data_IF_470636660685
#
_entry.id   IF_470636660685
#
_cell.length_a   1.000
_cell.length_b   1.000
_cell.length_c   1.000
_cell.angle_alpha   90.00
_cell.angle_beta   90.00
_cell.angle_gamma   90.00
#
_symmetry.space_group_name_H-M   'P 1'
#
loop_
_entity.id
_entity.type
_entity.pdbx_description
1 polymer ?
#
# COMPACT_ATOMS: atom_id res chain seq x y z
N UNK A 1 10.62 2.47 -6.84
CA UNK A 1 10.70 1.19 -6.36
C UNK A 1 11.79 0.19 -5.78
N UNK A 2 11.70 -0.52 -5.11
CA UNK A 2 12.13 -1.24 -4.51
C UNK A 2 12.26 -2.91 -4.68
N UNK A 3 13.29 -3.49 -4.07
CA UNK A 3 13.24 -5.42 -3.78
C UNK A 3 13.10 -5.62 -2.34
N UNK A 4 12.41 -6.28 -2.08
CA UNK A 4 12.01 -6.90 -0.51
C UNK A 4 11.59 -8.33 -0.82
N UNK A 5 12.76 -9.19 -0.02
CA UNK A 5 12.46 -10.70 0.42
C UNK A 5 12.06 -11.88 -0.86
N UNK A 6 12.57 -11.11 -2.19
CA UNK A 6 12.66 -11.17 -3.34
C UNK A 6 10.94 -10.97 -4.62
N UNK A 7 10.69 -10.16 -3.85
CA UNK A 7 9.50 -8.93 -4.96
C UNK A 7 9.76 -7.50 -5.17
N UNK A 8 9.19 -7.74 -6.18
CA UNK A 8 9.30 -6.01 -6.80
C UNK A 8 8.20 -5.32 -6.14
N UNK A 9 8.85 -3.94 -5.62
CA UNK A 9 7.52 -3.02 -4.63
C UNK A 9 7.24 -1.93 -5.71
N UNK A 10 6.64 -0.96 -5.75
CA UNK A 10 6.32 0.09 -6.32
C UNK A 10 5.20 0.57 -5.24
N UNK A 11 5.86 1.89 -4.69
CA UNK A 11 5.43 2.98 -3.85
C UNK A 11 5.30 4.06 -4.72
N UNK A 12 4.36 4.63 -4.67
CA UNK A 12 3.64 6.49 -5.25
C UNK A 12 2.93 7.26 -3.59
N UNK A 13 3.88 8.11 -3.46
CA UNK A 13 2.92 9.16 -2.96
C UNK A 13 2.56 10.30 -3.44
N UNK A 14 1.05 10.53 -3.39
CA UNK A 14 -0.12 11.24 -4.13
C UNK A 14 -1.05 12.21 -3.42
N UNK A 15 -1.07 13.02 -3.83
CA UNK A 15 -2.16 14.81 -3.04
C UNK A 15 -3.40 14.42 -3.52
N UNK A 16 -4.07 14.86 -3.22
CA UNK A 16 -5.25 15.69 -3.42
C UNK A 16 -5.72 14.29 -4.48
N UNK A 17 -6.12 13.19 -4.16
CA UNK A 17 -6.52 11.92 -5.01
C UNK A 17 -7.62 11.20 -4.35
N UNK A 18 -8.61 10.69 -5.02
CA UNK A 18 -9.69 9.85 -4.44
C UNK A 18 -8.59 8.45 -4.34
N UNK A 19 -8.85 7.60 -2.79
CA UNK A 19 -8.49 6.46 -2.88
C UNK A 19 -8.97 5.09 -3.51
N UNK A 20 -10.16 5.71 -3.64
CA UNK A 20 -10.73 4.07 -5.01
C UNK A 20 -10.68 4.40 -6.46
N UNK A 21 -9.99 5.16 -6.85
CA UNK A 21 -9.34 5.82 -8.19
C UNK A 21 -7.72 5.30 -8.02
N UNK A 22 -7.47 5.53 -7.33
CA UNK A 22 -5.75 5.10 -7.16
C UNK A 22 -5.74 3.28 -7.01
N UNK A 23 -7.12 2.93 -6.23
CA UNK A 23 -6.68 1.77 -6.27
C UNK A 23 -7.70 0.83 -7.36
N UNK A 24 -8.30 1.40 -8.43
CA UNK A 24 -8.29 0.94 -9.57
C UNK A 24 -7.47 0.70 -10.66
N UNK A 25 -6.54 2.02 -10.53
CA UNK A 25 -4.99 2.37 -11.29
C UNK A 25 -4.65 0.97 -10.70
N UNK A 26 -4.27 0.38 -9.47
CA UNK A 26 -3.40 -0.23 -8.65
C UNK A 26 -3.61 -1.77 -9.21
N UNK A 27 -4.86 -2.02 -9.07
CA UNK A 27 -5.40 -3.27 -9.74
C UNK A 27 -4.73 -3.33 -11.12
N UNK A 28 -4.90 -2.82 -12.10
CA UNK A 28 -4.58 -2.12 -13.70
C UNK A 28 -2.99 -2.86 -14.00
N UNK A 29 -2.61 -2.36 -13.09
CA UNK A 29 -0.91 -2.65 -12.96
C UNK A 29 -0.69 -3.77 -12.11
N UNK A 30 -1.24 -4.26 -11.21
CA UNK A 30 -1.33 -5.63 -10.95
C UNK A 30 -1.62 -6.92 -12.07
N UNK A 31 -2.53 -6.21 -12.88
CA UNK A 31 -2.94 -7.38 -13.73
C UNK A 31 -2.01 -7.71 -15.11
N UNK A 32 -0.75 -6.35 -15.47
CA UNK A 32 -0.37 -6.60 -15.82
C UNK A 32 0.84 -6.59 -15.50
N UNK A 33 1.45 -6.61 -14.11
CA UNK A 33 2.46 -6.95 -13.50
C UNK A 33 2.26 -7.85 -12.33
N UNK A 34 1.80 -9.43 -12.42
CA UNK A 34 1.08 -9.78 -11.38
C UNK A 34 2.19 -10.32 -10.37
N UNK A 35 3.75 -9.81 -9.77
CA UNK A 35 4.84 -10.21 -9.73
C UNK A 35 5.15 -8.80 -8.99
N UNK A 36 4.23 -7.74 -9.12
CA UNK A 36 4.85 -6.46 -8.38
C UNK A 36 3.43 -5.95 -7.37
N UNK A 37 4.23 -6.12 -6.18
CA UNK A 37 3.40 -5.28 -4.79
C UNK A 37 3.36 -3.87 -5.64
N UNK A 38 2.14 -3.49 -6.14
CA UNK A 38 1.54 -2.20 -5.80
C UNK A 38 0.92 -0.83 -4.82
N UNK A 39 1.23 0.08 -4.50
CA UNK A 39 1.30 0.69 -3.52
C UNK A 39 1.06 2.21 -3.36
N UNK A 40 0.03 3.03 -2.85
CA UNK A 40 0.27 4.42 -2.62
C UNK A 40 -0.33 5.28 -1.59
N UNK A 41 0.77 6.06 -0.99
CA UNK A 41 0.48 6.81 0.32
C UNK A 41 -0.03 8.22 -0.26
N UNK A 42 -1.35 7.87 0.40
CA UNK A 42 -2.28 9.25 0.23
C UNK A 42 -1.96 10.99 1.22
N UNK A 43 -1.71 11.93 0.68
CA UNK A 43 -1.66 12.61 2.16
C UNK A 43 -2.98 13.60 1.97
N UNK A 44 -3.29 13.98 3.07
CA UNK A 44 -4.70 14.46 3.16
C UNK A 44 -5.02 14.91 5.09
N UNK A 45 -6.31 15.37 5.13
CA UNK A 45 -6.68 15.90 6.60
C UNK A 45 -6.43 14.58 7.34
N UNK A 46 -6.11 13.25 6.98
CA UNK A 46 -5.55 12.22 7.57
C UNK A 46 -4.61 11.35 6.72
N UNK A 47 -3.72 10.69 7.25
CA UNK A 47 -2.80 9.71 6.05
C UNK A 47 -3.56 8.94 5.68
N UNK A 48 -3.48 8.11 4.09
CA UNK A 48 -4.67 6.87 3.71
C UNK A 48 -3.03 6.32 3.06
N UNK A 49 -3.61 4.67 3.15
CA UNK A 49 -2.65 4.06 1.97
C UNK A 49 -3.62 3.02 1.38
N UNK A 50 -3.09 2.33 0.08
CA UNK A 50 -4.09 1.86 -0.77
C UNK A 50 -2.88 0.62 -1.44
N UNK A 51 -3.33 -0.27 -1.44
CA UNK A 51 -2.38 -1.77 -1.84
C UNK A 51 -3.19 -2.40 -2.66
N UNK A 52 -2.40 -2.84 -3.70
CA UNK A 52 -3.02 -4.38 -4.55
C UNK A 52 -1.67 -4.73 -4.93
N UNK A 53 -1.83 -6.28 -4.97
CA UNK A 53 -0.94 -7.45 -5.25
C UNK A 53 -1.60 -8.62 -6.19
N UNK A 54 -0.55 -9.33 -6.89
CA UNK A 54 -0.98 -10.73 -7.46
C UNK A 54 -1.46 -11.82 -6.07
N UNK A 55 -2.62 -12.61 -6.78
CA UNK A 55 -3.00 -13.74 -5.79
C UNK A 55 -2.11 -14.42 -4.94
N UNK A 56 -0.67 -14.79 -5.68
CA UNK A 56 0.24 -15.45 -5.29
C UNK A 56 1.60 -14.94 -4.89
N UNK A 57 1.18 -13.43 -4.52
CA UNK A 57 2.58 -12.49 -4.15
C UNK A 57 2.00 -12.59 -2.58
N UNK A 58 3.29 -12.48 -1.95
CA UNK A 58 3.29 -12.30 -0.29
C UNK A 58 4.51 -11.23 0.19
N UNK A 59 4.28 -10.49 1.11
CA UNK A 59 3.19 -10.23 1.79
C UNK A 59 1.70 -9.64 0.84
N UNK A 60 0.49 -10.35 1.38
CA UNK A 60 -0.66 -9.94 0.83
C UNK A 60 -1.17 -8.07 0.98
N UNK A 61 -1.79 -7.69 0.62
CA UNK A 61 -2.53 -6.28 0.59
C UNK A 61 -2.73 -6.48 2.29
N UNK A 62 -3.71 -7.23 2.64
CA UNK A 62 -4.46 -6.89 3.72
C UNK A 62 -3.08 -6.77 5.08
N UNK A 63 -2.25 -7.96 4.29
CA UNK A 63 -1.12 -7.94 5.90
C UNK A 63 -0.24 -6.84 5.99
N UNK A 64 -0.08 -6.27 4.82
CA UNK A 64 0.95 -4.76 4.41
C UNK A 64 0.16 -3.55 5.23
N UNK A 65 -1.27 -3.77 4.88
CA UNK A 65 -2.46 -2.40 6.00
C UNK A 65 -2.40 -2.79 7.44
N UNK A 66 -2.36 -4.20 7.44
CA UNK A 66 -2.65 -4.68 9.10
C UNK A 66 -0.81 -3.80 9.94
N UNK A 67 -0.34 -4.41 9.26
CA UNK A 67 1.39 -3.88 9.57
C UNK A 67 1.67 -2.55 10.28
N UNK A 68 1.18 -1.81 8.76
CA UNK A 68 1.41 -0.31 8.94
C UNK A 68 0.26 0.20 10.07
N UNK A 69 -1.07 -0.48 9.83
CA UNK A 69 -2.31 0.24 10.98
C UNK A 69 -1.45 -0.06 12.21
N UNK A 70 -1.17 -1.53 12.51
CA UNK A 70 -0.48 -1.86 14.43
C UNK A 70 0.70 -1.11 14.29
N UNK A 71 1.43 -0.47 13.64
CA UNK A 71 2.95 0.23 13.69
C UNK A 71 2.46 1.70 13.77
N UNK A 72 1.80 2.35 13.01
CA UNK A 72 1.45 4.00 13.12
C UNK A 72 -0.21 4.26 13.53
N UNK A 73 -0.78 3.26 14.45
CA UNK A 73 -2.10 3.56 14.82
C UNK A 73 -3.15 3.57 13.20
N UNK A 74 -4.49 4.06 13.31
CA UNK A 74 -5.58 4.12 12.31
C UNK A 74 -6.48 2.70 12.59
N UNK A 75 -6.68 2.31 10.69
CA UNK A 75 -7.67 1.41 11.17
C UNK A 75 -7.88 0.93 9.60
N UNK A 76 -7.90 -0.28 8.97
CA UNK A 76 -7.83 -0.95 7.60
C UNK A 76 -8.82 -2.39 7.45
N UNK A 77 -8.68 -2.32 6.27
CA UNK A 77 -9.48 -3.50 5.60
C UNK A 77 -9.55 -3.31 4.56
N UNK A 78 -9.68 -5.14 4.08
CA UNK A 78 -9.34 -5.62 2.68
C UNK A 78 -9.16 -7.13 2.36
N UNK A 79 -8.84 -7.71 1.47
CA UNK A 79 -8.52 -8.97 1.07
C UNK A 79 -7.01 -9.13 0.77
N UNK A 80 -6.48 -10.21 0.63
CA UNK A 80 -5.82 -10.69 -0.24
C UNK A 80 -4.67 -9.89 -1.00
N UNK A 81 -5.58 -9.47 -1.89
CA UNK A 81 -5.40 -8.96 -3.46
C UNK A 81 -5.03 -7.40 -3.55
N UNK A 82 -5.87 -6.45 -2.22
CA UNK A 82 -6.35 -5.55 -2.40
C UNK A 82 -7.24 -4.86 -1.03
N UNK A 83 -6.47 -4.05 -0.85
CA UNK A 83 -6.77 -2.97 0.98
C UNK A 83 -6.26 -1.89 0.70
N UNK A 84 -7.17 -1.45 1.72
CA UNK A 84 -6.52 0.30 2.00
C UNK A 84 -6.97 0.36 3.90
N UNK A 85 -6.20 1.26 4.34
CA UNK A 85 -6.01 1.87 5.32
C UNK A 85 -5.86 3.23 5.86
N UNK A 86 -6.55 3.88 6.63
CA UNK A 86 -6.64 5.37 7.01
C UNK A 86 -6.55 5.69 8.13
N UNK A 87 -6.61 6.71 8.84
CA UNK A 87 -5.96 7.51 9.77
C UNK A 87 -4.79 7.19 10.39
N UNK A 88 -4.11 7.03 9.69
CA UNK A 88 -2.18 6.92 9.80
C UNK A 88 -2.08 7.94 10.69
N UNK A 89 -0.94 7.92 11.69
CA UNK A 89 -0.54 8.54 12.68
C UNK A 89 0.61 9.00 12.13
N UNK A 90 1.21 8.94 11.05
CA UNK A 90 2.77 8.79 10.53
C UNK A 90 2.74 9.82 8.97
N UNK A 91 3.87 10.30 8.89
CA UNK A 91 4.18 11.37 7.89
C UNK A 91 4.48 10.15 7.11
N UNK A 92 3.65 10.20 5.16
CA UNK A 92 4.24 9.85 4.52
C UNK A 92 4.88 9.03 3.88
N UNK A 93 6.23 9.86 4.34
CA UNK A 93 7.56 9.60 3.91
C UNK A 93 8.11 8.43 5.34
N UNK A 94 7.57 8.29 6.19
CA UNK A 94 8.00 7.44 7.26
C UNK A 94 7.37 6.16 7.05
N UNK A 95 6.52 6.12 6.16
CA UNK A 95 5.85 4.93 5.64
C UNK A 95 7.05 4.12 4.88
N UNK A 96 6.79 5.36 4.45
CA UNK A 96 7.84 4.47 2.62
C UNK A 96 9.61 4.28 3.16
N UNK A 97 10.10 4.70 3.97
CA UNK A 97 10.99 4.60 4.97
C UNK A 97 11.08 2.71 5.34
N UNK A 98 9.88 2.90 6.43
CA UNK A 98 9.95 1.87 6.89
C UNK A 98 9.45 0.46 6.20
N UNK A 99 8.88 0.46 4.89
CA UNK A 99 8.17 -0.54 3.84
C UNK A 99 9.52 -0.54 3.30
N UNK A 100 10.34 0.08 2.86
CA UNK A 100 12.07 0.02 2.05
C UNK A 100 13.16 -1.08 3.69
N UNK A 101 12.91 -0.65 4.76
CA UNK A 101 13.85 -1.10 6.12
C UNK A 101 13.67 -2.06 6.40
N UNK A 102 12.64 -3.12 6.31
CA UNK A 102 11.92 -4.21 6.60
C UNK A 102 12.97 -5.62 5.33
#
# INVERSE_FOLDING_TARGET
TFSRDGDTWQLGMLSDVDPNTVGEILKQQVDEHPQTIYGAILDGTSVRVVFAVGERTAPGADEIVNTLTSEFGGGGGGKATFAQGGGIGAAPQSIVEHLREQ
#
